data_IF_389530373531
#
_entry.id   IF_389530373531
#
_cell.length_a   1.000
_cell.length_b   1.000
_cell.length_c   1.000
_cell.angle_alpha   90.00
_cell.angle_beta   90.00
_cell.angle_gamma   90.00
#
_symmetry.space_group_name_H-M   'P 1'
#
loop_
_entity.id
_entity.type
_entity.pdbx_description
1 polymer ?
#
# COMPACT_ATOMS: atom_id res chain seq x y z
N UNK A 1 74.18 -27.67 -5.42
CA UNK A 1 72.73 -27.18 -5.64
C UNK A 1 71.79 -27.87 -6.65
N UNK A 2 70.89 -28.77 -6.34
CA UNK A 2 69.74 -29.82 -6.77
C UNK A 2 68.53 -29.19 -6.02
N UNK A 3 67.27 -28.88 -5.88
CA UNK A 3 66.13 -29.27 -7.43
C UNK A 3 65.16 -28.37 -7.57
N UNK A 4 64.57 -27.28 -9.04
CA UNK A 4 63.72 -27.94 -9.25
C UNK A 4 62.47 -27.48 -8.88
N UNK A 5 61.63 -27.04 -9.54
CA UNK A 5 59.96 -27.36 -8.95
C UNK A 5 59.37 -25.70 -9.98
N UNK A 6 58.79 -26.58 -11.42
CA UNK A 6 57.94 -25.61 -12.39
C UNK A 6 56.38 -26.06 -12.51
N UNK A 7 55.92 -24.74 -12.98
CA UNK A 7 54.91 -25.10 -13.69
C UNK A 7 53.71 -24.11 -14.29
N UNK A 8 54.02 -23.51 -15.54
CA UNK A 8 53.63 -23.73 -16.62
C UNK A 8 51.66 -23.30 -16.54
N UNK A 9 51.04 -22.47 -17.60
CA UNK A 9 51.28 -21.77 -18.55
C UNK A 9 50.65 -20.74 -18.75
N UNK A 10 50.52 -19.68 -19.67
CA UNK A 10 51.58 -19.69 -21.28
C UNK A 10 51.36 -18.19 -21.37
N UNK A 11 51.83 -17.47 -22.49
CA UNK A 11 51.82 -16.34 -23.48
C UNK A 11 51.36 -16.42 -24.66
N UNK A 12 49.82 -16.02 -24.76
CA UNK A 12 50.32 -15.12 -26.20
C UNK A 12 49.16 -13.64 -26.21
N UNK A 13 49.53 -12.74 -26.98
CA UNK A 13 49.03 -11.43 -27.42
C UNK A 13 47.86 -12.14 -27.94
N UNK A 14 46.77 -10.80 -28.11
CA UNK A 14 45.59 -10.82 -29.01
C UNK A 14 45.26 -8.76 -28.39
N UNK A 15 45.71 -8.52 -29.54
CA UNK A 15 45.51 -6.75 -29.45
C UNK A 15 43.91 -6.50 -30.59
N UNK A 16 42.99 -5.84 -29.69
CA UNK A 16 42.25 -4.60 -30.56
C UNK A 16 41.29 -4.03 -29.72
N UNK A 17 42.67 -2.52 -29.78
CA UNK A 17 41.97 -1.29 -29.23
C UNK A 17 40.69 -1.11 -29.92
N UNK A 18 39.62 -0.96 -29.56
CA UNK A 18 38.53 0.12 -29.83
C UNK A 18 38.76 1.41 -29.48
N UNK A 19 38.81 2.26 -30.21
CA UNK A 19 39.12 3.66 -29.90
C UNK A 19 38.00 3.90 -28.90
N UNK A 20 38.62 4.66 -27.81
CA UNK A 20 37.82 5.64 -26.77
C UNK A 20 38.61 7.12 -26.93
N UNK A 21 37.60 8.04 -27.13
CA UNK A 21 37.87 9.49 -27.48
C UNK A 21 36.44 10.22 -27.20
N UNK A 22 36.12 11.43 -26.99
CA UNK A 22 35.87 11.74 -25.20
C UNK A 22 34.86 13.33 -25.29
N UNK A 23 33.62 12.93 -24.72
CA UNK A 23 32.40 13.61 -24.36
C UNK A 23 31.35 13.03 -23.05
N UNK A 24 31.50 13.98 -22.23
CA UNK A 24 30.60 13.51 -21.40
C UNK A 24 30.40 14.09 -19.80
N UNK A 25 30.60 14.89 -19.76
CA UNK A 25 30.26 15.59 -18.25
C UNK A 25 29.87 14.59 -17.26
N UNK A 26 30.48 13.97 -16.32
CA UNK A 26 29.58 12.92 -15.72
C UNK A 26 29.09 14.12 -14.35
N UNK A 27 27.88 14.40 -14.73
CA UNK A 27 27.11 14.97 -13.54
C UNK A 27 26.88 14.50 -12.59
N UNK A 28 26.95 15.28 -11.20
CA UNK A 28 26.70 14.94 -10.18
C UNK A 28 25.23 15.08 -9.49
N UNK A 29 24.31 14.16 -10.06
CA UNK A 29 23.25 14.28 -9.31
C UNK A 29 23.07 13.45 -8.13
N UNK A 30 23.32 14.62 -7.46
CA UNK A 30 22.78 14.40 -5.91
C UNK A 30 21.19 15.08 -6.16
N UNK A 31 20.27 14.11 -4.89
CA UNK A 31 19.19 14.42 -4.94
C UNK A 31 17.67 14.04 -5.51
N UNK A 32 17.87 12.78 -5.36
CA UNK A 32 15.98 12.31 -5.10
C UNK A 32 16.12 11.26 -4.02
N UNK A 33 15.62 12.60 -2.95
CA UNK A 33 15.10 12.55 -1.75
C UNK A 33 13.82 12.16 -2.69
N UNK A 34 13.31 11.24 -3.43
CA UNK A 34 11.92 10.56 -3.16
C UNK A 34 11.57 10.36 -2.12
N UNK A 35 11.37 11.08 -1.07
CA UNK A 35 10.40 10.50 0.42
C UNK A 35 9.11 9.86 -0.85
N UNK A 36 9.05 8.59 -0.95
CA UNK A 36 8.35 7.76 -1.47
C UNK A 36 6.98 8.34 -0.81
N UNK A 37 5.92 8.34 -1.19
CA UNK A 37 4.76 8.56 -0.34
C UNK A 37 4.42 7.45 0.79
N UNK A 38 4.41 7.74 1.97
CA UNK A 38 4.39 6.77 2.89
C UNK A 38 3.18 5.25 2.11
N UNK A 39 3.98 3.85 2.17
CA UNK A 39 3.45 3.73 1.41
C UNK A 39 2.11 3.18 1.59
N UNK A 40 1.12 3.22 0.16
CA UNK A 40 -0.37 3.04 0.91
C UNK A 40 -0.46 1.69 1.44
N UNK A 41 -1.48 1.31 1.98
CA UNK A 41 -1.78 -0.22 2.23
C UNK A 41 -2.42 -0.72 0.86
N UNK A 42 -1.80 -1.84 0.58
CA UNK A 42 -2.82 -3.09 -0.38
C UNK A 42 -4.21 -2.78 0.08
N UNK A 43 -4.92 -3.08 -0.86
CA UNK A 43 -6.48 -2.96 -0.39
C UNK A 43 -7.09 -3.61 -1.47
N UNK A 44 -8.31 -4.24 -1.18
CA UNK A 44 -9.08 -5.28 -2.17
C UNK A 44 -10.43 -4.81 -1.92
N UNK A 45 -10.91 -4.75 -3.01
CA UNK A 45 -12.91 -4.27 -2.55
C UNK A 45 -13.03 -5.45 -2.91
N UNK A 46 -13.79 -6.22 -2.04
CA UNK A 46 -14.51 -7.60 -1.75
C UNK A 46 -15.97 -7.42 -1.85
N UNK A 47 -16.65 -6.28 -1.39
CA UNK A 47 -18.03 -6.16 -1.74
C UNK A 47 -18.41 -4.85 -2.55
N UNK A 48 -19.18 -4.57 -3.21
CA UNK A 48 -19.73 -3.22 -4.14
C UNK A 48 -21.18 -3.45 -3.78
N UNK A 49 -22.08 -3.19 -3.40
CA UNK A 49 -23.41 -2.94 -3.16
C UNK A 49 -23.69 -1.61 -3.82
N UNK A 50 -24.86 -1.48 -4.31
CA UNK A 50 -25.50 -0.29 -5.44
C UNK A 50 -27.01 -0.83 -4.59
N UNK A 51 -27.44 0.47 -3.81
CA UNK A 51 -29.18 0.77 -3.13
C UNK A 51 -29.54 1.66 -2.98
N UNK A 52 -30.55 2.33 -3.94
CA UNK A 52 -30.82 3.77 -4.21
C UNK A 52 -29.58 4.52 -4.63
N UNK A 53 -29.40 4.43 -5.33
CA UNK A 53 -28.01 5.13 -5.97
C UNK A 53 -27.11 5.52 -4.79
N UNK A 54 -26.82 4.85 -3.43
CA UNK A 54 -25.90 4.84 -2.46
C UNK A 54 -25.03 3.78 -3.09
N UNK A 55 -24.12 3.91 -2.79
CA UNK A 55 -22.94 2.98 -2.89
C UNK A 55 -22.07 2.79 -1.47
N UNK A 56 -22.03 1.60 -1.45
CA UNK A 56 -22.00 0.65 -0.28
C UNK A 56 -20.36 -0.10 -0.77
N UNK A 57 -19.13 0.57 -0.12
CA UNK A 57 -18.17 -0.36 -0.26
C UNK A 57 -17.65 -1.37 0.77
N UNK A 58 -17.39 -2.51 0.83
CA UNK A 58 -16.32 -3.17 1.57
C UNK A 58 -14.90 -3.54 1.03
N UNK A 59 -13.97 -3.17 2.07
CA UNK A 59 -12.76 -2.98 1.45
C UNK A 59 -11.97 -3.80 2.32
N UNK A 60 -10.90 -4.70 2.04
CA UNK A 60 -10.16 -5.52 2.95
C UNK A 60 -8.85 -4.89 2.62
N UNK A 61 -8.02 -4.43 3.58
CA UNK A 61 -6.64 -3.89 3.39
C UNK A 61 -5.92 -5.54 4.65
N UNK A 62 -4.74 -5.31 3.72
CA UNK A 62 -3.82 -6.58 4.21
C UNK A 62 -3.28 -6.65 5.98
N UNK A 63 -3.67 -7.30 6.96
CA UNK A 63 -3.49 -6.67 8.17
C UNK A 63 -2.11 -6.54 8.06
N UNK A 64 -1.94 -5.03 9.26
CA UNK A 64 -1.05 -5.29 9.06
C UNK A 64 -0.81 -3.48 10.38
N UNK A 65 0.71 -2.79 10.47
CA UNK A 65 0.66 -2.09 11.26
C UNK A 65 0.79 -0.20 10.10
N UNK A 66 -0.13 -0.03 10.35
CA UNK A 66 -0.55 1.18 9.43
C UNK A 66 -0.45 2.41 10.51
N UNK A 67 0.37 3.03 9.30
CA UNK A 67 -0.08 4.84 10.36
C UNK A 67 -1.45 5.55 9.66
N UNK A 68 -1.59 6.36 10.48
CA UNK A 68 -2.99 7.29 10.48
C UNK A 68 -3.17 8.05 8.69
N UNK A 69 -1.87 8.19 8.50
CA UNK A 69 -1.44 9.04 6.89
C UNK A 69 -1.71 7.86 5.58
N UNK A 70 -1.11 6.66 6.25
CA UNK A 70 -1.45 5.54 4.76
C UNK A 70 -2.56 5.31 4.86
N UNK A 71 -3.64 5.39 6.32
CA UNK A 71 -4.70 5.11 6.10
C UNK A 71 -5.60 6.01 5.61
N UNK A 72 -5.34 7.43 5.40
CA UNK A 72 -5.79 8.78 4.88
C UNK A 72 -5.50 8.41 3.32
N UNK A 73 -4.40 8.39 3.00
CA UNK A 73 -4.14 8.31 1.59
C UNK A 73 -4.67 6.90 1.45
N UNK A 74 -5.31 6.28 1.75
CA UNK A 74 -6.38 5.09 1.16
C UNK A 74 -7.46 5.65 0.94
N UNK A 75 -7.85 6.06 2.00
CA UNK A 75 -9.44 7.04 1.81
C UNK A 75 -9.64 7.66 0.68
N UNK A 76 -8.61 8.71 0.48
CA UNK A 76 -8.52 10.02 -0.51
C UNK A 76 -8.62 9.05 -1.73
N UNK A 77 -7.84 7.68 -1.70
CA UNK A 77 -7.61 7.04 -3.16
C UNK A 77 -9.33 6.52 -3.24
N UNK A 78 -9.73 6.05 -2.52
CA UNK A 78 -10.95 5.39 -2.65
C UNK A 78 -12.20 6.45 -2.73
N UNK A 79 -12.32 7.34 -1.92
CA UNK A 79 -13.16 8.50 -2.39
C UNK A 79 -13.12 9.13 -4.08
N UNK A 80 -11.54 8.66 -4.51
CA UNK A 80 -11.54 10.08 -5.74
C UNK A 80 -11.43 8.73 -6.60
N UNK A 81 -11.27 7.41 -6.36
CA UNK A 81 -11.83 6.45 -7.55
C UNK A 81 -13.16 6.31 -7.53
N UNK A 82 -13.65 5.91 -6.51
CA UNK A 82 -15.46 5.33 -6.22
C UNK A 82 -16.16 6.07 -5.62
N UNK A 83 -16.03 6.91 -5.49
CA UNK A 83 -16.84 8.12 -5.00
C UNK A 83 -18.11 7.54 -4.06
N UNK A 84 -17.62 6.14 -3.28
CA UNK A 84 -18.59 5.68 -2.63
C UNK A 84 -19.99 6.23 -1.90
N UNK A 85 -20.93 5.88 -1.07
CA UNK A 85 -21.70 7.06 -0.01
C UNK A 85 -21.15 6.36 1.33
N UNK A 86 -20.73 5.31 1.00
CA UNK A 86 -20.53 4.58 2.64
C UNK A 86 -19.38 3.31 1.82
N UNK A 87 -17.85 3.53 2.74
CA UNK A 87 -16.89 2.85 2.61
C UNK A 87 -16.88 1.89 3.95
N UNK A 88 -16.36 0.30 4.25
CA UNK A 88 -15.88 -0.27 5.32
C UNK A 88 -14.58 -0.45 4.96
N UNK A 89 -13.74 -0.32 5.85
CA UNK A 89 -12.43 -0.77 5.77
C UNK A 89 -12.25 -1.77 7.09
N UNK A 90 -11.58 -2.97 6.42
CA UNK A 90 -11.50 -4.29 7.16
C UNK A 90 -10.18 -5.00 7.16
N UNK A 91 -9.72 -5.58 8.27
CA UNK A 91 -8.25 -6.28 7.49
C UNK A 91 -8.56 -7.91 7.73
N UNK A 92 -9.43 -8.48 7.74
CA UNK A 92 -10.51 -9.64 7.81
C UNK A 92 -11.38 -10.29 7.06
N UNK A 93 -11.34 -10.99 5.66
CA UNK A 93 -11.93 -11.36 4.96
C UNK A 93 -13.68 -11.90 6.01
N UNK A 94 -13.25 -12.35 7.12
CA UNK A 94 -14.35 -12.74 7.88
C UNK A 94 -15.01 -11.29 8.15
N UNK A 95 -14.55 -10.09 8.64
CA UNK A 95 -15.13 -8.83 9.08
C UNK A 95 -15.65 -8.25 7.48
N UNK A 96 -15.22 -8.29 6.53
CA UNK A 96 -16.00 -8.01 5.37
C UNK A 96 -17.10 -8.79 5.03
N UNK A 97 -17.01 -10.09 5.13
CA UNK A 97 -18.57 -10.64 4.71
C UNK A 97 -19.76 -10.03 5.51
N UNK A 98 -19.34 -9.97 6.98
CA UNK A 98 -20.36 -9.56 7.80
C UNK A 98 -20.34 -8.39 7.85
N UNK A 99 -19.65 -7.52 7.02
CA UNK A 99 -19.69 -6.17 6.45
C UNK A 99 -21.43 -5.96 5.86
N UNK A 100 -21.43 -6.80 4.77
CA UNK A 100 -22.48 -6.68 4.10
C UNK A 100 -23.73 -7.39 4.54
N UNK A 101 -23.90 -8.15 5.70
CA UNK A 101 -24.86 -8.88 6.52
C UNK A 101 -25.51 -8.18 6.92
N UNK A 102 -27.41 -7.88 7.46
CA UNK A 102 -28.05 -6.97 7.82
C UNK A 102 -28.56 -7.32 9.22
N UNK A 103 -27.94 -8.96 9.15
CA UNK A 103 -28.91 -9.58 10.44
C UNK A 103 -27.37 -10.00 11.34
N UNK A 104 -26.83 -9.31 11.28
CA UNK A 104 -25.67 -9.63 12.65
C UNK A 104 -26.31 -9.98 13.82
N UNK A 105 -25.54 -10.73 14.84
CA UNK A 105 -25.69 -10.82 16.15
C UNK A 105 -24.94 -9.77 17.06
N UNK A 106 -25.22 -9.45 18.08
CA UNK A 106 -24.28 -8.51 18.71
C UNK A 106 -23.07 -9.11 18.95
N UNK A 107 -22.51 -10.94 18.81
CA UNK A 107 -21.42 -11.02 19.18
C UNK A 107 -20.72 -11.01 17.82
N UNK A 108 -21.25 -10.69 16.43
CA UNK A 108 -20.75 -10.78 15.09
C UNK A 108 -20.54 -9.64 15.04
N UNK A 109 -21.54 -8.48 15.28
CA UNK A 109 -21.47 -7.33 15.14
C UNK A 109 -20.29 -6.18 16.23
N UNK A 110 -19.58 -7.58 17.02
CA UNK A 110 -18.46 -6.84 18.14
C UNK A 110 -17.09 -7.14 16.83
N UNK A 111 -17.31 -8.19 16.60
CA UNK A 111 -16.21 -8.69 16.12
C UNK A 111 -15.82 -7.98 14.52
N UNK A 112 -16.60 -7.53 13.80
CA UNK A 112 -16.95 -6.61 12.48
C UNK A 112 -15.90 -5.09 13.02
N UNK A 113 -16.47 -4.55 14.31
CA UNK A 113 -16.08 -3.21 14.85
C UNK A 113 -14.74 -3.03 15.06
N UNK A 114 -14.33 -4.51 15.54
CA UNK A 114 -12.69 -4.59 16.18
C UNK A 114 -12.07 -4.81 15.37
N UNK A 115 -12.32 -5.36 13.84
CA UNK A 115 -11.58 -6.01 13.02
C UNK A 115 -11.91 -4.42 11.83
N UNK A 116 -12.82 -3.61 12.13
CA UNK A 116 -12.66 -2.16 11.49
C UNK A 116 -11.87 -1.21 11.32
N UNK A 117 -10.81 -1.00 11.01
CA UNK A 117 -9.72 -0.01 10.56
C UNK A 117 -10.78 1.24 10.33
N UNK A 118 -12.01 1.39 9.70
CA UNK A 118 -11.93 3.07 9.09
C UNK A 118 -13.44 2.51 8.82
N UNK A 119 -14.78 3.98 8.79
CA UNK A 119 -15.82 3.97 8.41
C UNK A 119 -15.72 5.23 7.57
N UNK A 120 -16.01 5.44 6.07
CA UNK A 120 -16.48 6.58 5.46
C UNK A 120 -17.96 6.41 5.42
N UNK A 121 -18.36 7.51 5.45
CA UNK A 121 -20.13 7.93 5.71
C UNK A 121 -20.28 8.86 5.16
N UNK A 122 -21.31 9.29 4.23
CA UNK A 122 -21.85 10.45 3.42
C UNK A 122 -20.86 10.62 1.85
N UNK A 123 -19.96 9.68 1.91
CA UNK A 123 -19.07 9.60 1.12
C UNK A 123 -17.80 10.18 0.94
N UNK A 124 -17.59 11.39 2.25
CA UNK A 124 -16.47 12.18 2.52
C UNK A 124 -16.24 11.93 3.97
N UNK A 125 -16.86 11.89 5.23
CA UNK A 125 -17.18 11.33 6.42
C UNK A 125 -16.35 10.49 7.03
N UNK A 126 -15.73 10.77 7.61
CA UNK A 126 -14.32 9.56 7.53
C UNK A 126 -13.84 9.10 9.10
N UNK A 127 -14.98 8.16 10.13
CA UNK A 127 -14.01 7.70 11.23
C UNK A 127 -13.27 6.83 11.27
N UNK A 128 -12.62 6.77 12.22
CA UNK A 128 -11.34 5.74 12.41
C UNK A 128 -12.00 4.93 13.38
N UNK A 129 -11.28 3.49 13.79
CA UNK A 129 -12.33 2.58 14.80
C UNK A 129 -11.22 1.55 14.65
N UNK A 130 -11.42 0.90 15.99
CA UNK A 130 -10.34 -0.16 16.18
C UNK A 130 -9.25 0.36 16.71
N UNK A 131 -8.24 -0.18 16.46
CA UNK A 131 -6.43 0.18 17.17
C UNK A 131 -6.43 2.08 16.53
N UNK A 132 -7.15 2.44 15.73
CA UNK A 132 -6.88 3.95 15.31
C UNK A 132 -8.18 4.86 15.46
N UNK A 133 -8.81 3.80 16.83
CA UNK A 133 -9.95 5.11 17.04
C UNK A 133 -10.12 6.26 17.87
N UNK A 134 -8.38 6.43 18.42
CA UNK A 134 -7.95 7.64 19.12
C UNK A 134 -7.14 8.41 18.09
N UNK A 135 -7.25 8.36 16.67
CA UNK A 135 -7.14 9.28 15.64
C UNK A 135 -8.14 9.94 15.03
N UNK A 136 -9.38 9.65 16.07
CA UNK A 136 -10.84 10.41 16.05
C UNK A 136 -11.27 10.34 14.44
N UNK A 137 -12.18 11.62 13.60
CA UNK A 137 -12.85 11.27 12.70
C UNK A 137 -11.73 12.50 11.45
N UNK A 138 -12.41 12.30 9.94
CA UNK A 138 -11.82 13.51 9.53
C UNK A 138 -12.92 13.50 8.14
N UNK A 139 -12.70 15.11 7.52
CA UNK A 139 -13.76 15.24 6.40
C UNK A 139 -12.66 15.32 5.04
N UNK A 140 -12.93 14.45 4.25
CA UNK A 140 -12.18 14.50 3.05
C UNK A 140 -12.74 16.06 1.83
N UNK A 141 -11.86 17.04 1.72
CA UNK A 141 -12.40 17.84 0.87
C UNK A 141 -12.14 18.97 1.14
N UNK A 142 -12.09 19.43 2.07
CA UNK A 142 -12.35 20.97 3.04
C UNK A 142 -11.86 21.87 3.10
#
# INVERSE_FOLDING_TARGET
MTETGVGTSGTEVSVAEGTVDPDGESDVQEGSDTTLPPAMPAYEVIHRLIVDDRTTLVILVEPGSYSTVQLENLVYDVVDTFSPNTAIVVDERDAADLAIRDDLTPEEQSVLDDRTFLRIENGVDVTFHGPYADAGGMTVGS
#
